data_IF_071494491649
#
_entry.id   IF_071494491649
#
_cell.length_a   1.000
_cell.length_b   1.000
_cell.length_c   1.000
_cell.angle_alpha   90.00
_cell.angle_beta   90.00
_cell.angle_gamma   90.00
#
_symmetry.space_group_name_H-M   'P 1'
#
loop_
_entity.id
_entity.type
_entity.pdbx_description
1 polymer ?
#
# COMPACT_ATOMS: atom_id res chain seq x y z
N UNK A 1 5.67 10.48 11.29
CA UNK A 1 4.46 11.70 11.30
C UNK A 1 4.72 12.78 10.16
N UNK A 2 3.60 12.76 9.65
CA UNK A 2 3.60 13.34 8.16
C UNK A 2 2.74 14.97 8.58
N UNK A 3 3.41 16.05 8.26
CA UNK A 3 2.62 17.33 8.62
C UNK A 3 1.92 18.07 7.30
N UNK A 4 0.91 18.59 7.72
CA UNK A 4 0.19 19.47 6.58
C UNK A 4 0.87 20.01 5.52
N UNK A 5 0.62 19.25 4.67
CA UNK A 5 1.53 19.88 3.83
C UNK A 5 2.88 18.93 3.22
N UNK A 6 3.18 18.69 3.92
CA UNK A 6 4.45 17.61 4.42
C UNK A 6 3.85 16.50 3.04
N UNK A 7 4.78 15.53 2.70
CA UNK A 7 5.60 13.92 2.61
C UNK A 7 6.30 13.62 3.14
N UNK A 8 6.04 11.91 2.78
CA UNK A 8 7.02 10.57 3.32
C UNK A 8 6.91 9.59 2.22
N UNK A 9 8.41 8.89 1.87
CA UNK A 9 8.16 8.40 0.98
C UNK A 9 7.92 7.00 2.28
N UNK A 10 7.73 5.70 1.25
CA UNK A 10 7.81 4.09 2.19
C UNK A 10 7.89 3.54 1.07
N UNK A 11 8.85 2.60 1.18
CA UNK A 11 9.42 1.54 0.48
C UNK A 11 8.39 -0.05 0.46
N UNK A 12 7.68 -0.04 -0.64
CA UNK A 12 7.00 -1.44 -1.02
C UNK A 12 7.29 -2.12 -2.09
N UNK A 13 7.19 -3.63 -1.50
CA UNK A 13 8.20 -4.74 -2.08
C UNK A 13 6.87 -5.93 -1.39
N UNK A 14 6.98 -7.21 -2.30
CA UNK A 14 6.56 -8.29 -1.89
C UNK A 14 7.73 -8.87 -1.19
N UNK A 15 7.67 -9.68 -0.03
CA UNK A 15 9.20 -10.88 0.37
C UNK A 15 8.78 -12.31 -0.30
N UNK A 16 7.60 -12.23 -0.90
CA UNK A 16 7.71 -14.02 -1.81
C UNK A 16 6.79 -13.57 -3.02
N UNK A 17 7.43 -14.71 -4.36
CA UNK A 17 6.39 -14.14 -5.43
C UNK A 17 5.22 -14.26 -5.66
N UNK A 18 3.95 -13.91 -6.56
CA UNK A 18 3.03 -14.06 -7.01
C UNK A 18 3.00 -16.02 -7.02
N UNK A 19 2.07 -16.72 -6.49
CA UNK A 19 2.46 -17.98 -6.48
C UNK A 19 1.22 -19.20 -6.73
N UNK A 20 0.11 -18.49 -7.23
CA UNK A 20 -1.37 -18.92 -7.28
C UNK A 20 -1.14 -19.64 -9.31
N UNK A 21 -1.30 -20.95 -9.07
CA UNK A 21 -0.96 -22.22 -10.11
C UNK A 21 -1.50 -21.91 -11.18
N UNK A 22 -2.89 -21.48 -10.84
CA UNK A 22 -3.80 -20.64 -12.40
C UNK A 22 -3.86 -19.22 -12.55
N UNK A 23 -2.90 -18.47 -11.38
CA UNK A 23 -3.19 -17.06 -11.23
C UNK A 23 -2.69 -16.65 -12.65
N UNK A 24 -3.15 -14.90 -13.11
CA UNK A 24 -2.69 -13.94 -13.62
C UNK A 24 -1.07 -13.84 -13.54
N UNK A 25 -0.75 -14.31 -11.90
CA UNK A 25 0.89 -14.04 -12.00
C UNK A 25 1.47 -12.34 -11.26
N UNK A 26 0.23 -12.04 -11.39
CA UNK A 26 0.03 -10.54 -10.87
C UNK A 26 -0.55 -10.25 -9.46
N UNK A 27 0.16 -9.20 -8.75
CA UNK A 27 -0.49 -8.98 -7.23
C UNK A 27 -0.64 -7.46 -7.94
N UNK A 28 -1.94 -6.84 -7.47
CA UNK A 28 -2.49 -5.60 -6.84
C UNK A 28 -1.86 -5.20 -5.56
N UNK A 29 -1.49 -3.72 -5.44
CA UNK A 29 -1.21 -3.58 -4.11
C UNK A 29 -2.00 -1.69 -4.29
N UNK A 30 -3.27 -1.36 -3.33
CA UNK A 30 -4.13 -0.29 -3.37
C UNK A 30 -3.60 0.21 -1.70
N UNK A 31 -4.37 1.12 -1.07
CA UNK A 31 -4.64 1.41 -0.02
C UNK A 31 -5.86 2.66 0.16
N UNK A 32 -6.33 1.86 1.52
CA UNK A 32 -7.77 2.39 2.03
C UNK A 32 -7.48 3.53 3.73
N UNK A 33 -7.80 4.65 3.65
CA UNK A 33 -7.51 5.39 4.94
C UNK A 33 -8.74 5.03 5.75
N UNK A 34 -8.62 4.85 6.85
CA UNK A 34 -9.95 4.55 7.76
C UNK A 34 -10.77 5.82 8.63
N UNK A 35 -9.81 7.02 9.03
CA UNK A 35 -10.30 7.93 9.79
C UNK A 35 -10.79 9.21 8.74
N UNK A 36 -10.03 9.08 7.79
CA UNK A 36 -10.04 10.58 6.92
C UNK A 36 -10.02 9.99 5.43
N UNK A 37 -10.73 9.94 4.73
CA UNK A 37 -10.38 9.67 3.05
C UNK A 37 -10.40 10.52 2.16
N UNK A 38 -10.24 11.86 2.59
CA UNK A 38 -9.72 12.76 1.65
C UNK A 38 -8.40 13.88 2.22
N UNK A 39 -7.89 12.96 3.86
CA UNK A 39 -6.70 13.86 3.93
C UNK A 39 -5.29 13.58 3.56
N UNK A 40 -5.40 12.69 3.18
CA UNK A 40 -3.83 12.06 2.19
C UNK A 40 -4.44 12.01 0.89
N UNK A 41 -3.02 12.53 0.03
CA UNK A 41 -2.96 11.65 -1.05
C UNK A 41 -1.57 10.79 -1.26
N UNK A 42 -2.10 9.63 -2.05
CA UNK A 42 -0.89 8.78 -2.70
C UNK A 42 -0.44 8.63 -3.90
N UNK A 43 0.76 8.31 -3.61
CA UNK A 43 1.39 8.36 -5.13
C UNK A 43 2.47 7.17 -5.41
N UNK A 44 2.35 6.64 -5.89
CA UNK A 44 1.59 6.06 -6.98
C UNK A 44 0.09 5.46 -6.49
N UNK A 45 -1.18 5.59 -7.04
CA UNK A 45 -2.25 5.14 -6.04
C UNK A 45 -2.70 3.73 -6.23
N UNK A 46 -2.02 2.90 -7.14
CA UNK A 46 -1.40 1.44 -6.95
C UNK A 46 -0.17 1.04 -7.59
N UNK A 47 0.96 -0.37 -7.15
CA UNK A 47 1.47 -0.87 -7.60
C UNK A 47 1.07 -2.23 -8.01
N UNK A 48 1.77 -2.69 -8.92
CA UNK A 48 1.46 -3.89 -9.68
C UNK A 48 3.08 -4.67 -9.73
N UNK A 49 2.82 -6.31 -8.76
CA UNK A 49 4.02 -7.10 -8.80
C UNK A 49 3.80 -8.54 -9.50
N UNK A 50 5.04 -9.04 -9.96
CA UNK A 50 5.02 -10.50 -10.87
C UNK A 50 6.36 -10.89 -10.39
N UNK A 51 6.61 -12.12 -10.95
CA UNK A 51 7.69 -13.01 -10.76
C UNK A 51 8.88 -12.13 -11.02
N UNK A 52 8.88 -10.61 -11.88
CA UNK A 52 9.99 -10.06 -12.38
C UNK A 52 10.54 -9.37 -11.19
N UNK A 53 9.58 -9.01 -10.48
CA UNK A 53 9.93 -7.30 -10.07
C UNK A 53 9.31 -7.25 -8.46
N UNK A 54 8.56 -8.26 -8.05
CA UNK A 54 7.99 -9.15 -6.37
C UNK A 54 9.09 -8.16 -5.24
N UNK A 55 10.42 -8.29 -5.78
CA UNK A 55 11.10 -7.70 -4.44
C UNK A 55 11.85 -6.31 -4.84
N UNK A 56 11.30 -5.72 -5.70
CA UNK A 56 11.97 -4.38 -6.31
C UNK A 56 10.79 -3.42 -5.33
N UNK A 57 11.61 -2.66 -4.64
CA UNK A 57 11.31 -1.34 -3.82
C UNK A 57 10.87 -0.49 -4.72
N UNK A 58 9.59 -0.23 -4.58
CA UNK A 58 8.88 0.86 -5.25
C UNK A 58 8.32 1.61 -4.26
N UNK A 59 8.49 2.85 -4.78
CA UNK A 59 8.33 3.78 -3.65
C UNK A 59 6.48 4.60 -3.64
N UNK A 60 6.28 4.22 -2.09
CA UNK A 60 4.52 5.00 -1.99
C UNK A 60 5.34 6.63 -1.38
N UNK A 61 4.89 7.73 -1.76
CA UNK A 61 4.86 9.07 -1.09
C UNK A 61 2.97 9.02 -1.00
N UNK A 62 3.20 9.49 0.44
CA UNK A 62 2.02 9.83 1.46
C UNK A 62 2.29 10.87 1.37
N UNK A 63 1.22 11.81 1.11
CA UNK A 63 1.43 13.60 1.44
C UNK A 63 -0.15 13.91 2.40
N UNK A 64 0.17 14.64 3.42
CA UNK A 64 -1.24 15.12 3.76
C UNK A 64 -1.27 16.28 3.54
N UNK A 65 -2.99 16.48 2.93
CA UNK A 65 -3.71 17.73 2.41
C UNK A 65 -4.29 18.42 3.33
N UNK A 66 -5.23 17.67 4.34
CA UNK A 66 -5.99 18.05 5.52
C UNK A 66 -5.33 17.89 7.22
N UNK A 67 -5.68 18.39 8.10
CA UNK A 67 -5.64 18.38 9.64
C UNK A 67 -6.63 16.93 9.61
N UNK A 68 -5.57 15.41 9.71
CA UNK A 68 -6.55 14.69 10.21
C UNK A 68 -6.13 14.05 11.78
N UNK A 69 -7.05 13.41 12.47
CA UNK A 69 -6.82 12.29 13.56
C UNK A 69 -5.45 11.62 12.81
N UNK A 70 -4.82 10.83 14.25
CA UNK A 70 -3.93 9.50 13.64
C UNK A 70 -4.74 8.64 12.74
N UNK A 71 -4.33 7.85 11.75
CA UNK A 71 -5.01 7.43 10.81
C UNK A 71 -4.16 5.79 10.10
N UNK A 72 -4.74 5.13 9.85
CA UNK A 72 -4.19 3.81 9.66
C UNK A 72 -4.51 3.58 7.80
N UNK A 73 -3.76 3.50 7.51
CA UNK A 73 -3.41 2.75 5.93
C UNK A 73 -3.63 1.61 5.84
N UNK A 74 -4.78 0.74 5.42
CA UNK A 74 -4.66 -0.30 5.21
C UNK A 74 -4.59 -0.43 3.98
N UNK A 75 -3.57 -1.55 3.59
CA UNK A 75 -3.34 -2.25 2.14
C UNK A 75 -4.86 -2.71 1.88
N UNK A 76 -4.78 -2.97 0.33
CA UNK A 76 -5.55 -3.87 -0.38
C UNK A 76 -4.78 -4.34 -1.28
N UNK A 77 -4.96 -5.75 -1.22
CA UNK A 77 -4.45 -7.03 -1.88
C UNK A 77 -5.06 -7.63 -2.75
N UNK A 78 -4.73 -7.61 -4.05
CA UNK A 78 -6.01 -8.33 -4.80
C UNK A 78 -4.90 -9.16 -5.62
N UNK A 79 -5.17 -10.49 -5.52
CA UNK A 79 -4.73 -11.78 -6.44
C UNK A 79 -4.12 -12.77 -5.90
N UNK A 80 -3.66 -13.59 -6.40
CA UNK A 80 -2.43 -14.77 -6.07
C UNK A 80 -2.78 -15.63 -4.55
N UNK A 81 -3.43 -15.27 -3.72
CA UNK A 81 -3.10 -15.88 -2.37
C UNK A 81 -2.86 -14.93 -1.42
N UNK A 82 -2.26 -13.46 -1.77
CA UNK A 82 -2.47 -12.70 -0.89
C UNK A 82 -3.43 -12.01 -0.86
N UNK A 83 -4.62 -12.22 -1.68
CA UNK A 83 -6.01 -11.44 -1.07
C UNK A 83 -6.63 -12.25 0.10
N UNK A 84 -6.08 -13.57 0.77
CA UNK A 84 -6.50 -13.75 1.69
C UNK A 84 -5.50 -14.02 3.12
N UNK A 85 -4.51 -13.08 2.61
CA UNK A 85 -3.99 -12.60 4.01
C UNK A 85 -4.63 -11.67 4.67
N UNK A 86 -5.19 -11.23 5.95
CA UNK A 86 -5.59 -10.15 6.43
C UNK A 86 -4.75 -8.83 6.21
N UNK A 87 -5.79 -8.12 6.12
CA UNK A 87 -4.39 -6.80 5.23
C UNK A 87 -4.00 -5.79 6.23
N UNK A 88 -4.86 -6.12 7.51
CA UNK A 88 -4.22 -5.19 8.41
C UNK A 88 -2.82 -5.22 9.27
N UNK A 89 -2.14 -6.51 8.87
CA UNK A 89 -0.85 -6.87 9.16
C UNK A 89 0.02 -6.41 8.54
N UNK A 90 -0.47 -5.43 7.52
CA UNK A 90 1.06 -4.75 6.35
C UNK A 90 0.22 -3.24 6.64
N UNK A 91 -0.67 -2.93 7.50
CA UNK A 91 -1.10 -0.85 7.59
C UNK A 91 0.17 -0.27 8.65
N UNK A 92 0.17 0.72 7.44
CA UNK A 92 0.81 2.31 7.68
C UNK A 92 0.56 2.83 8.87
N UNK A 93 0.82 3.42 9.99
CA UNK A 93 0.77 4.26 10.86
C UNK A 93 1.13 5.52 10.84
N UNK A 94 0.13 6.17 10.41
CA UNK A 94 0.40 7.80 10.10
C UNK A 94 -0.12 8.86 11.55
N UNK A 95 0.75 9.47 11.81
CA UNK A 95 0.53 10.89 12.87
C UNK A 95 0.59 12.09 12.18
#
# INVERSE_FOLDING_TARGET
TIRLRQSAEFHVSLSTPPHRIDGNGTVRVQWNTTECIDCFTLSPKEFTFNINNFQEKQILTITRIKNAPKTLLIPILYGEGLDLIPPQMFSIYID
#
